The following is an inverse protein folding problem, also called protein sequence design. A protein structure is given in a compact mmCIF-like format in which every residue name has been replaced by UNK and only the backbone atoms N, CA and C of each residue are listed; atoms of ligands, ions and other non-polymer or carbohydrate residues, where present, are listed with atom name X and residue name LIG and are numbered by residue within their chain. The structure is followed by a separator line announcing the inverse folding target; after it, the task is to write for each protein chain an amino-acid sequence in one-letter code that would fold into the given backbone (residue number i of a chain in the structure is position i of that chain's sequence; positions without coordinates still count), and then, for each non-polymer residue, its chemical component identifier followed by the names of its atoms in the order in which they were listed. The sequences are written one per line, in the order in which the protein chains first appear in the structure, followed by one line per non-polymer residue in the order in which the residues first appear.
data_IF_502346409719
#
_entry.id   IF_502346409719
#
_cell.length_a   1.000
_cell.length_b   1.000
_cell.length_c   1.000
_cell.angle_alpha   90.00
_cell.angle_beta   90.00
_cell.angle_gamma   90.00
#
_symmetry.space_group_name_H-M   'P 1'
#
loop_
_entity.id
_entity.type
_entity.pdbx_description
1 polymer ?
#
# COMPACT_ATOMS: atom_id res chain seq x y z
N UNK A 1 6.64 -2.82 -1.62
CA UNK A 1 5.22 -2.55 -1.10
C UNK A 1 4.56 -4.01 -0.45
N UNK A 2 3.87 -5.13 -1.96
CA UNK A 2 3.62 -6.22 -1.03
C UNK A 2 3.93 -6.61 -0.11
N UNK A 3 5.02 -7.15 -0.10
CA UNK A 3 5.81 -7.69 0.77
C UNK A 3 5.60 -7.33 2.17
N UNK A 4 6.22 -5.76 2.27
CA UNK A 4 6.03 -4.96 3.65
C UNK A 4 4.65 -5.03 3.91
N UNK A 5 3.71 -4.82 3.21
CA UNK A 5 2.45 -4.60 4.07
C UNK A 5 1.71 -5.91 4.44
N UNK A 6 2.00 -7.28 3.65
CA UNK A 6 2.09 -8.48 3.64
C UNK A 6 2.24 -8.36 5.36
N UNK A 7 3.48 -8.91 5.44
CA UNK A 7 4.45 -8.52 6.48
C UNK A 7 3.54 -8.06 7.87
N UNK A 8 3.10 -7.20 7.72
CA UNK A 8 2.24 -6.04 8.44
C UNK A 8 1.14 -6.76 8.78
N UNK A 9 0.66 -7.22 8.18
CA UNK A 9 -0.90 -8.07 7.91
C UNK A 9 -1.83 -7.62 7.33
N UNK A 10 -1.37 -6.50 6.51
CA UNK A 10 -2.65 -5.82 5.24
C UNK A 10 -2.71 -7.02 4.22
N UNK A 11 -3.69 -7.04 3.47
CA UNK A 11 -4.13 -7.85 2.48
C UNK A 11 -4.70 -6.90 1.38
N UNK A 12 -3.80 -7.19 -0.06
CA UNK A 12 -4.19 -6.05 -0.88
C UNK A 12 -6.06 -6.52 -1.17
N UNK A 13 -6.35 -5.43 -1.66
CA UNK A 13 -8.38 -5.75 -2.26
C UNK A 13 -8.43 -4.34 -3.80
N UNK A 14 -8.95 -5.21 -3.98
CA UNK A 14 -9.76 -4.95 -5.68
C UNK A 14 -10.46 -3.77 -5.45
N UNK A 15 -9.29 -2.68 -6.43
CA UNK A 15 -10.59 -1.48 -6.62
C UNK A 15 -11.48 -1.62 -7.79
N UNK A 16 -12.33 -0.95 -8.25
CA UNK A 16 -13.32 -0.31 -9.48
C UNK A 16 -12.61 -0.01 -10.25
N UNK A 17 -13.32 -0.56 -11.62
CA UNK A 17 -12.90 0.03 -12.85
C UNK A 17 -11.94 1.73 -13.22
N UNK A 18 -12.45 2.47 -11.75
CA UNK A 18 -11.55 3.59 -11.99
C UNK A 18 -10.47 4.28 -11.30
N UNK A 19 -10.11 3.06 -10.66
CA UNK A 19 -9.44 3.30 -9.60
C UNK A 19 -7.67 3.49 -10.17
N UNK A 20 -7.46 3.81 -11.49
CA UNK A 20 -5.76 3.55 -11.86
C UNK A 20 -4.97 2.70 -11.41
N UNK A 21 -3.68 3.24 -11.30
CA UNK A 21 -2.56 2.46 -10.86
C UNK A 21 -2.31 2.20 -8.87
N UNK A 22 -3.32 2.81 -8.37
CA UNK A 22 -3.65 3.05 -7.22
C UNK A 22 -4.28 1.81 -6.74
N UNK A 23 -3.23 1.15 -5.48
CA UNK A 23 -3.51 -0.13 -4.72
C UNK A 23 -3.91 -0.02 -3.52
N UNK A 24 -5.18 -0.68 -2.66
CA UNK A 24 -5.43 -0.59 -1.55
C UNK A 24 -5.40 -1.73 -0.56
N UNK A 25 -4.61 -1.78 0.72
CA UNK A 25 -4.44 -2.46 1.34
C UNK A 25 -5.46 -2.58 2.88
N UNK A 26 -6.30 -3.54 3.12
CA UNK A 26 -6.66 -3.50 4.74
C UNK A 26 -6.58 -4.67 5.53
N UNK A 27 -6.18 -4.39 6.75
CA UNK A 27 -5.89 -5.17 7.97
C UNK A 27 -7.15 -5.83 8.59
N UNK A 28 -6.39 -6.94 9.48
CA UNK A 28 -7.85 -7.26 10.66
C UNK A 28 -8.44 -6.01 11.16
N UNK A 29 -8.19 -5.05 12.09
CA UNK A 29 -8.32 -3.74 12.48
C UNK A 29 -9.23 -2.78 11.21
N UNK A 30 -9.37 -3.26 9.70
CA UNK A 30 -10.22 -2.18 9.18
C UNK A 30 -9.40 -1.34 8.70
N UNK A 31 -8.15 -1.27 9.23
CA UNK A 31 -7.34 -0.25 8.27
C UNK A 31 -7.02 -0.07 7.47
N UNK A 32 -7.28 1.59 6.46
CA UNK A 32 -7.20 1.10 5.02
C UNK A 32 -6.02 1.50 4.32
N UNK A 33 -5.02 1.29 3.72
CA UNK A 33 -3.58 2.40 3.49
C UNK A 33 -3.90 2.21 1.51
N UNK A 34 -3.82 3.37 0.90
CA UNK A 34 -4.02 3.74 -0.51
C UNK A 34 -2.78 4.00 -1.05
N UNK A 35 -1.78 3.51 -1.58
CA UNK A 35 -0.96 3.78 -2.18
C UNK A 35 -1.23 3.70 -3.89
N UNK A 36 -0.23 4.54 -4.55
CA UNK A 36 0.36 4.41 -5.86
C UNK A 36 1.17 3.41 -5.79
N UNK A 37 1.10 2.43 -7.10
CA UNK A 37 1.88 1.45 -7.66
C UNK A 37 3.09 2.25 -8.23
N UNK A 38 4.22 2.06 -7.90
CA UNK A 38 5.48 2.20 -8.68
C UNK A 38 5.53 2.22 -10.09
N UNK A 39 5.24 3.00 -10.87
CA UNK A 39 5.46 2.99 -12.48
C UNK A 39 6.52 3.93 -13.37
N UNK A 40 7.82 3.30 -14.10
CA UNK A 40 7.49 1.82 -14.05
C UNK A 40 7.99 1.23 -13.72
N UNK A 41 8.93 1.44 -12.46
CA UNK A 41 10.13 0.50 -11.75
C UNK A 41 9.04 0.09 -10.93
N UNK A 42 9.24 -1.42 -10.99
CA UNK A 42 8.86 -1.97 -9.30
C UNK A 42 10.05 -1.69 -7.76
N UNK A 43 10.56 -0.60 -7.97
CA UNK A 43 10.90 -0.13 -6.79
C UNK A 43 10.34 1.09 -5.87
N UNK A 44 10.27 0.42 -4.72
CA UNK A 44 9.38 1.67 -3.78
C UNK A 44 10.08 2.83 -3.49
N UNK A 45 9.61 3.93 -4.07
CA UNK A 45 10.23 5.61 -3.75
C UNK A 45 9.79 5.61 -2.53
N UNK A 46 10.76 6.60 -2.08
CA UNK A 46 11.24 7.32 -0.69
C UNK A 46 9.80 7.78 -0.17
N UNK A 47 9.01 8.40 -0.93
CA UNK A 47 7.67 9.19 0.15
C UNK A 47 6.87 7.67 -0.09
N UNK A 48 6.59 6.86 -0.34
CA UNK A 48 5.63 5.60 -0.02
C UNK A 48 6.42 4.76 1.05
N UNK A 49 7.81 5.23 1.17
CA UNK A 49 8.28 4.36 2.71
C UNK A 49 7.68 5.35 3.87
N UNK A 50 8.26 6.70 3.42
CA UNK A 50 7.68 7.45 4.71
C UNK A 50 5.74 7.67 5.19
N UNK A 51 4.84 7.17 4.06
CA UNK A 51 3.55 6.84 4.25
C UNK A 51 3.48 5.61 4.92
N UNK A 52 4.43 4.77 4.62
CA UNK A 52 3.89 3.33 4.77
C UNK A 52 4.80 3.90 6.45
N UNK A 53 5.87 4.13 6.85
CA UNK A 53 6.44 4.07 7.56
C UNK A 53 5.11 5.05 8.94
N UNK A 54 4.97 6.08 8.42
CA UNK A 54 3.50 6.70 9.46
C UNK A 54 1.92 5.80 10.17
N UNK A 55 1.76 5.36 8.78
CA UNK A 55 0.71 4.02 8.65
C UNK A 55 1.15 3.38 9.59
N UNK A 56 2.48 2.71 9.92
CA UNK A 56 2.96 1.79 10.62
C UNK A 56 3.19 2.10 12.22
N UNK A 57 3.24 3.21 12.65
CA UNK A 57 3.67 3.63 14.03
C UNK A 57 5.18 3.74 13.89
N UNK A 58 5.40 3.25 12.85
CA UNK A 58 7.56 3.25 13.22
C UNK A 58 8.09 4.56 13.22
#
# INVERSE_FOLDING_TARGET
MLKVLNHFGYKQIAQGKTGGSRRKFVNENKQIISLHEPHPQKVLKGYQLDIIIEYLEL
#
